data_IF_004970797612
#
_entry.id   IF_004970797612
#
_cell.length_a   1.000
_cell.length_b   1.000
_cell.length_c   1.000
_cell.angle_alpha   90.00
_cell.angle_beta   90.00
_cell.angle_gamma   90.00
#
_symmetry.space_group_name_H-M   'P 1'
#
loop_
_entity.id
_entity.type
_entity.pdbx_description
1 polymer ?
#
# COMPACT_ATOMS: atom_id res chain seq x y z
N UNK A 1 -4.79 2.87 -2.48
CA UNK A 1 -5.71 1.73 -1.66
C UNK A 1 -6.56 1.27 -1.83
N UNK A 2 -8.05 1.82 -2.85
CA UNK A 2 -8.71 1.27 -3.07
C UNK A 2 -8.61 -0.57 -3.91
N UNK A 3 -7.75 -0.21 -4.71
CA UNK A 3 -7.51 -1.26 -5.51
C UNK A 3 -6.65 -2.26 -4.86
N UNK A 4 -5.77 -1.83 -3.93
CA UNK A 4 -5.09 -2.59 -3.33
C UNK A 4 -6.42 -3.78 -2.16
N UNK A 5 -7.37 -3.03 -1.74
CA UNK A 5 -8.55 -3.41 -0.92
C UNK A 5 -9.20 -4.31 -1.39
N UNK A 6 -9.46 -4.05 -2.74
CA UNK A 6 -10.58 -5.29 -3.70
C UNK A 6 -9.57 -5.68 -3.97
N UNK A 7 -8.11 -6.73 -3.81
CA UNK A 7 -7.51 -7.39 -4.70
C UNK A 7 -7.38 -7.55 -5.73
N UNK A 8 -7.19 -6.22 -6.47
CA UNK A 8 -7.20 -6.24 -7.90
C UNK A 8 -5.32 -5.99 -8.45
N UNK A 9 -5.10 -6.81 -9.35
CA UNK A 9 -3.80 -6.39 -9.65
C UNK A 9 -3.18 -5.68 -9.85
N UNK A 10 -1.99 -4.82 -9.35
CA UNK A 10 -1.57 -3.84 -9.44
C UNK A 10 0.10 -3.12 -9.97
N UNK A 11 -0.07 -2.40 -10.96
CA UNK A 11 1.31 -1.94 -10.75
C UNK A 11 1.74 -0.56 -10.34
N UNK A 12 2.59 0.01 -9.69
CA UNK A 12 2.53 1.42 -9.33
C UNK A 12 4.25 1.89 -9.15
N UNK A 13 4.64 3.22 -9.37
CA UNK A 13 5.97 3.70 -9.44
C UNK A 13 6.30 3.92 -7.82
N UNK A 14 7.33 3.72 -7.75
CA UNK A 14 7.94 4.03 -6.16
C UNK A 14 8.09 5.58 -6.31
N UNK A 15 7.47 6.35 -5.32
CA UNK A 15 6.97 7.59 -5.26
C UNK A 15 6.10 8.08 -4.04
N UNK A 16 6.54 9.12 -3.14
CA UNK A 16 5.83 9.21 -1.62
C UNK A 16 5.33 8.05 -1.04
N UNK A 17 4.17 7.83 -0.42
CA UNK A 17 3.96 7.14 0.56
C UNK A 17 3.53 5.80 -0.16
N UNK A 18 4.08 5.29 -1.63
CA UNK A 18 3.26 4.24 -1.86
C UNK A 18 4.08 2.88 -1.63
N UNK A 19 5.56 2.97 -1.18
CA UNK A 19 6.68 1.99 -0.62
C UNK A 19 5.71 1.54 0.60
N UNK A 20 5.09 2.24 1.10
CA UNK A 20 4.80 1.52 2.59
C UNK A 20 3.10 0.88 2.23
N UNK A 21 2.69 0.97 1.31
CA UNK A 21 1.79 0.57 0.63
C UNK A 21 2.03 -0.92 0.23
N UNK A 22 2.84 -1.14 -0.71
CA UNK A 22 2.88 -2.26 -1.33
C UNK A 22 4.14 -3.34 -0.09
N UNK A 23 4.63 -2.09 1.07
CA UNK A 23 4.99 -3.31 1.90
C UNK A 23 6.12 -4.44 1.85
N UNK A 24 6.13 -5.48 1.68
CA UNK A 24 6.81 -6.40 1.11
C UNK A 24 7.19 -6.67 -0.53
N UNK A 25 6.08 -5.87 -1.32
CA UNK A 25 6.30 -5.98 -2.67
C UNK A 25 6.68 -4.27 -3.03
N UNK A 26 7.30 -4.03 -2.28
CA UNK A 26 7.72 -2.55 -2.91
C UNK A 26 9.35 -2.94 -4.12
N UNK A 27 9.96 -4.24 -4.04
CA UNK A 27 10.64 -4.42 -4.55
C UNK A 27 10.26 -4.17 -6.09
N UNK A 28 8.75 -4.56 -6.22
CA UNK A 28 8.14 -4.58 -7.94
C UNK A 28 7.64 -3.19 -8.57
N UNK A 29 7.89 -2.67 -7.43
CA UNK A 29 7.33 -0.82 -7.85
C UNK A 29 8.30 -0.60 -9.22
N UNK A 30 7.78 0.44 -10.31
CA UNK A 30 8.23 0.69 -11.60
C UNK A 30 8.95 1.76 -10.79
N UNK A 31 9.85 2.30 -11.54
CA UNK A 31 10.81 4.11 -11.51
C UNK A 31 9.53 4.87 -11.87
N UNK A 32 9.78 6.06 -11.52
CA UNK A 32 9.08 7.39 -12.12
C UNK A 32 9.33 7.80 -13.25
N UNK A 33 8.69 8.16 -13.93
CA UNK A 33 8.76 9.01 -15.36
C UNK A 33 9.24 7.98 -16.52
N UNK A 34 9.55 6.48 -15.84
CA UNK A 34 9.87 5.77 -17.08
C UNK A 34 8.68 5.45 -17.67
N UNK A 35 7.92 5.32 -18.91
CA UNK A 35 7.14 5.22 -19.79
C UNK A 35 7.35 3.41 -20.23
N UNK A 36 8.27 3.06 -20.47
CA UNK A 36 8.83 2.08 -20.74
C UNK A 36 9.08 0.62 -19.87
N UNK A 37 9.40 1.40 -18.81
CA UNK A 37 9.41 0.36 -17.24
C UNK A 37 7.94 0.24 -17.08
N UNK A 38 6.98 0.91 -17.31
CA UNK A 38 5.87 0.89 -16.73
C UNK A 38 5.01 -0.31 -17.97
N UNK A 39 4.95 0.41 -19.13
CA UNK A 39 4.28 -0.66 -20.30
C UNK A 39 5.01 -1.94 -20.09
N UNK A 40 6.08 -2.46 -20.08
CA UNK A 40 6.80 -3.66 -19.29
C UNK A 40 6.01 -4.51 -18.09
N UNK A 41 5.98 -3.41 -17.28
CA UNK A 41 5.43 -4.19 -15.86
C UNK A 41 3.88 -4.57 -16.15
N UNK A 42 3.30 -3.17 -17.00
CA UNK A 42 2.13 -4.03 -17.37
C UNK A 42 1.75 -4.83 -17.87
N UNK A 43 2.55 -5.42 -19.19
CA UNK A 43 2.57 -6.47 -20.30
C UNK A 43 2.96 -7.78 -18.81
N UNK A 44 3.82 -7.66 -18.53
CA UNK A 44 4.83 -8.72 -17.85
C UNK A 44 3.17 -9.29 -16.67
N UNK A 45 2.49 -8.56 -16.14
CA UNK A 45 1.60 -8.41 -15.18
C UNK A 45 0.11 -8.66 -15.56
N UNK A 46 0.00 -8.92 -17.07
CA UNK A 46 -1.15 -9.47 -18.04
C UNK A 46 -0.68 -11.24 -18.24
N UNK A 47 0.61 -10.80 -18.60
CA UNK A 47 1.43 -12.17 -19.16
C UNK A 47 1.44 -12.93 -18.07
N UNK A 48 1.44 -12.82 -16.79
CA UNK A 48 1.66 -13.37 -15.49
C UNK A 48 0.75 -14.61 -15.42
N UNK A 49 0.60 -16.13 -14.73
CA UNK A 49 -0.29 -17.02 -14.70
C UNK A 49 -1.28 -16.23 -13.67
N UNK A 50 -2.97 -16.58 -14.17
CA UNK A 50 -3.83 -15.83 -13.46
C UNK A 50 -3.61 -16.34 -11.68
N UNK A 51 -3.29 -17.60 -11.27
CA UNK A 51 -3.27 -17.71 -9.98
C UNK A 51 -2.25 -16.89 -9.26
N UNK A 52 -1.22 -16.74 -10.04
CA UNK A 52 0.30 -15.95 -9.67
C UNK A 52 -0.43 -14.84 -9.16
N UNK A 53 -0.96 -13.99 -9.76
CA UNK A 53 -1.45 -12.58 -9.88
C UNK A 53 -2.31 -12.48 -9.24
N UNK A 54 -3.18 -13.37 -9.14
CA UNK A 54 -4.39 -13.41 -7.56
C UNK A 54 -3.95 -13.36 -6.58
N UNK A 55 -2.87 -14.41 -6.33
CA UNK A 55 -2.19 -14.92 -5.10
C UNK A 55 -1.84 -13.13 -4.21
N UNK A 56 -0.56 -12.59 -5.44
CA UNK A 56 -0.16 -11.41 -5.18
C UNK A 56 -0.69 -9.96 -4.69
N UNK A 57 -2.24 -10.34 -5.20
CA UNK A 57 -3.27 -9.14 -5.19
C UNK A 57 -3.71 -9.13 -3.52
N UNK A 58 -4.04 -10.67 -3.88
CA UNK A 58 -4.47 -11.09 -2.17
C UNK A 58 -3.59 -10.97 -1.40
N UNK A 59 -2.59 -11.01 -1.19
CA UNK A 59 -1.06 -10.86 0.06
C UNK A 59 -1.19 -9.42 0.05
N UNK A 60 -1.01 -8.28 -0.72
CA UNK A 60 -1.34 -7.18 -0.84
C UNK A 60 -2.39 -6.67 -0.13
N UNK A 61 -3.61 -7.02 -0.70
CA UNK A 61 -4.94 -6.54 -0.09
C UNK A 61 -4.73 -6.76 1.50
N UNK A 62 -4.55 -7.87 1.73
CA UNK A 62 -4.30 -8.62 3.33
C UNK A 62 -3.03 -7.70 3.93
N UNK A 63 -2.11 -7.39 3.32
CA UNK A 63 -1.29 -6.30 4.57
C UNK A 63 -2.01 -5.02 4.58
N UNK A 64 -2.57 -4.31 2.85
CA UNK A 64 -3.12 -3.06 3.29
C UNK A 64 -4.54 -2.97 4.43
N UNK A 65 -5.23 -4.26 4.14
CA UNK A 65 -6.13 -4.04 6.03
C UNK A 65 -5.67 -4.34 6.69
N UNK A 66 -4.37 -4.70 7.34
CA UNK A 66 -3.77 -5.13 8.41
C UNK A 66 -3.50 -3.68 8.81
N UNK A 67 -2.85 -3.26 8.20
CA UNK A 67 -1.73 -2.04 8.23
C UNK A 67 -2.60 -0.48 8.10
N UNK A 68 -3.48 -0.15 7.49
CA UNK A 68 -4.42 0.82 6.74
C UNK A 68 -5.79 0.72 7.44
N UNK A 69 -6.47 -0.19 8.34
CA UNK A 69 -8.02 -0.13 8.63
C UNK A 69 -7.98 1.19 9.32
N UNK A 70 -9.44 0.96 9.20
CA UNK A 70 -9.98 2.83 9.64
C UNK A 70 -10.06 2.67 11.04
N UNK A 71 -10.10 1.57 12.07
CA UNK A 71 -10.35 0.91 13.31
C UNK A 71 -8.96 1.86 13.69
N UNK A 72 -7.69 1.36 13.05
CA UNK A 72 -6.02 1.86 13.45
C UNK A 72 -6.01 3.03 13.41
N UNK A 73 -6.39 3.72 12.11
CA UNK A 73 -6.27 5.14 12.16
C UNK A 73 -7.20 6.05 13.02
N UNK A 74 -7.88 4.97 13.62
CA UNK A 74 -8.67 6.05 14.64
C UNK A 74 -8.11 6.00 15.77
N UNK A 75 -7.68 4.88 16.03
CA UNK A 75 -6.68 4.53 17.46
C UNK A 75 -5.65 5.28 17.67
N UNK A 76 -5.08 5.85 16.66
CA UNK A 76 -3.75 6.47 16.91
C UNK A 76 -4.28 7.52 16.40
N UNK A 77 -5.03 8.16 15.92
CA UNK A 77 -5.69 9.64 16.22
C UNK A 77 -5.69 10.32 17.58
N UNK A 78 -6.73 9.15 18.01
CA UNK A 78 -6.93 9.10 19.83
C UNK A 78 -6.35 9.03 20.75
N UNK A 79 -5.16 8.58 20.26
CA UNK A 79 -4.08 8.12 21.24
C UNK A 79 -3.08 9.71 20.92
N UNK A 80 -3.04 10.18 19.44
CA UNK A 80 -2.60 11.37 19.50
C UNK A 80 -2.99 12.52 20.15
N UNK A 81 -4.45 13.15 20.11
CA UNK A 81 -4.95 13.85 21.17
C UNK A 81 -5.16 13.31 22.60
N UNK A 82 -4.81 12.25 22.92
CA UNK A 82 -4.63 12.42 24.13
C UNK A 82 -3.02 12.13 24.92
N UNK A 83 -1.94 12.36 23.96
CA UNK A 83 -0.80 12.77 24.73
C UNK A 83 -0.21 14.37 24.21
N UNK A 84 -1.06 14.98 23.73
CA UNK A 84 -0.96 16.14 22.90
C UNK A 84 -1.68 16.91 24.68
N UNK A 85 -2.78 16.10 24.94
CA UNK A 85 -4.11 16.97 26.45
C UNK A 85 -2.67 16.57 27.23
N UNK A 86 -2.63 15.63 27.53
CA UNK A 86 -1.27 15.05 28.43
C UNK A 86 -0.26 15.89 28.63
N UNK A 87 0.68 17.14 27.48
CA UNK A 87 1.58 17.49 27.42
C UNK A 87 0.95 18.92 28.01
N UNK A 88 0.23 19.68 28.00
CA UNK A 88 -0.11 20.64 28.41
C UNK A 88 -1.14 20.94 29.28
N UNK A 89 -1.28 19.72 30.18
CA UNK A 89 -1.63 19.40 31.47
C UNK A 89 -0.18 19.38 32.69
N UNK A 90 0.72 19.18 31.76
CA UNK A 90 2.35 18.96 32.95
C UNK A 90 3.16 20.36 32.80
N UNK A 91 2.45 21.17 32.01
CA UNK A 91 3.12 22.41 32.24
C UNK A 91 2.62 23.72 32.69
#
# INVERSE_FOLDING_TARGET
>A
LEAAAAAQPLVSTDVGGIPEIFGPAAPTLVPPRDATALARAILSKIDQDPEQRAGEAAALSAFVRCRFSMNKMAEDGLAGYAAARAHRAGG
#
